data_IF_715399173181
#
_entry.id   IF_715399173181
#
_cell.length_a   1.000
_cell.length_b   1.000
_cell.length_c   1.000
_cell.angle_alpha   90.00
_cell.angle_beta   90.00
_cell.angle_gamma   90.00
#
_symmetry.space_group_name_H-M   'P 1'
#
loop_
_entity.id
_entity.type
_entity.pdbx_description
1 polymer ?
#
# COMPACT_ATOMS: atom_id res chain seq x y z
N UNK A 1 -6.37 -13.39 -22.67
CA UNK A 1 -7.71 -14.19 -21.99
C UNK A 1 -8.62 -13.20 -21.53
N UNK A 2 -10.19 -13.00 -21.84
CA UNK A 2 -11.28 -12.26 -21.35
C UNK A 2 -11.80 -12.55 -20.40
N UNK A 3 -11.35 -14.31 -19.76
CA UNK A 3 -12.08 -15.08 -18.67
C UNK A 3 -11.38 -14.87 -17.70
N UNK A 4 -11.91 -14.91 -16.42
CA UNK A 4 -11.40 -14.83 -15.17
C UNK A 4 -11.20 -16.78 -15.31
N UNK A 5 -9.96 -17.28 -13.91
CA UNK A 5 -9.71 -18.67 -14.13
C UNK A 5 -11.58 -19.52 -13.61
N UNK A 6 -11.91 -19.35 -12.58
CA UNK A 6 -13.66 -19.68 -12.85
C UNK A 6 -13.95 -19.85 -14.33
N UNK A 7 -14.22 -19.13 -14.69
CA UNK A 7 -14.96 -18.98 -16.24
C UNK A 7 -14.30 -19.67 -17.37
N UNK A 8 -12.72 -19.93 -17.40
CA UNK A 8 -12.23 -20.81 -18.25
C UNK A 8 -12.27 -22.20 -17.52
N UNK A 9 -12.57 -22.37 -15.91
CA UNK A 9 -12.86 -24.13 -15.62
C UNK A 9 -14.04 -24.32 -15.63
N UNK A 10 -15.10 -23.41 -15.81
CA UNK A 10 -16.45 -23.78 -16.02
C UNK A 10 -16.67 -24.17 -17.62
N UNK A 11 -16.29 -23.15 -18.89
CA UNK A 11 -15.93 -23.60 -19.90
C UNK A 11 -15.14 -24.73 -20.30
N UNK A 12 -14.11 -25.40 -19.42
CA UNK A 12 -13.53 -26.52 -19.75
C UNK A 12 -14.55 -27.92 -19.52
N UNK A 13 -15.88 -27.27 -18.50
CA UNK A 13 -16.89 -28.40 -18.71
C UNK A 13 -17.97 -29.01 -19.83
N UNK A 14 -17.78 -27.55 -20.63
CA UNK A 14 -19.07 -27.50 -21.51
C UNK A 14 -18.92 -27.95 -22.96
N UNK A 15 -17.46 -28.48 -23.09
CA UNK A 15 -16.65 -29.02 -24.34
C UNK A 15 -15.48 -30.09 -24.10
N UNK A 16 -15.62 -30.79 -24.52
CA UNK A 16 -14.35 -31.57 -25.23
C UNK A 16 -12.85 -31.12 -25.51
N UNK A 17 -13.51 -29.89 -26.46
CA UNK A 17 -12.37 -29.43 -27.17
C UNK A 17 -12.11 -28.19 -26.13
N UNK A 18 -12.69 -27.70 -24.98
CA UNK A 18 -12.22 -26.69 -23.94
C UNK A 18 -11.72 -27.08 -23.03
N UNK A 19 -11.50 -28.73 -22.64
CA UNK A 19 -11.40 -28.80 -21.69
C UNK A 19 -9.98 -28.80 -21.28
N UNK A 20 -9.12 -28.87 -22.19
CA UNK A 20 -7.72 -28.30 -21.85
C UNK A 20 -7.06 -26.88 -21.90
N UNK A 21 -8.37 -25.91 -22.41
CA UNK A 21 -7.39 -24.19 -22.54
C UNK A 21 -7.37 -24.02 -21.63
N UNK A 22 -7.56 -24.16 -19.95
CA UNK A 22 -7.48 -23.88 -19.00
C UNK A 22 -5.81 -24.49 -18.96
N UNK A 23 -5.54 -24.91 -19.38
CA UNK A 23 -3.42 -25.33 -19.32
C UNK A 23 -2.68 -24.42 -20.28
N UNK A 24 -3.66 -23.43 -20.73
CA UNK A 24 -2.57 -23.07 -21.85
C UNK A 24 -2.86 -20.94 -21.04
N UNK A 25 -3.95 -20.81 -19.97
CA UNK A 25 -4.13 -19.55 -19.40
C UNK A 25 -2.48 -18.74 -19.02
N UNK A 26 -2.32 -17.88 -19.72
CA UNK A 26 -1.01 -17.51 -18.84
C UNK A 26 -1.28 -16.40 -17.22
N UNK A 27 -2.54 -16.28 -17.28
CA UNK A 27 -2.82 -15.22 -16.22
C UNK A 27 -4.23 -16.34 -15.41
N UNK A 28 -3.48 -16.59 -13.63
CA UNK A 28 -4.15 -17.35 -13.29
C UNK A 28 -4.98 -16.24 -12.00
N UNK A 29 -6.06 -15.93 -11.87
CA UNK A 29 -6.94 -15.48 -10.77
C UNK A 29 -7.55 -16.12 -9.81
N UNK A 30 -7.21 -16.69 -8.73
CA UNK A 30 -7.95 -17.58 -7.70
C UNK A 30 -8.29 -17.02 -6.47
N UNK A 31 -9.76 -17.20 -6.28
CA UNK A 31 -10.50 -16.68 -5.34
C UNK A 31 -11.07 -17.87 -4.27
N UNK A 32 -11.09 -18.21 -2.89
CA UNK A 32 -12.14 -18.74 -1.90
C UNK A 32 -13.39 -18.24 -2.19
N UNK A 33 -13.78 -16.96 -2.64
CA UNK A 33 -14.89 -16.75 -2.26
C UNK A 33 -15.66 -17.10 -3.18
N UNK A 34 -15.79 -17.65 -4.26
CA UNK A 34 -16.63 -18.24 -5.32
C UNK A 34 -17.16 -19.40 -4.84
N UNK A 35 -16.24 -20.10 -3.31
CA UNK A 35 -16.78 -21.42 -2.75
C UNK A 35 -17.53 -21.23 -1.48
N UNK A 36 -17.70 -19.91 -1.15
CA UNK A 36 -18.41 -19.36 0.32
C UNK A 36 -19.85 -18.72 -0.59
N UNK A 37 -21.10 -20.50 0.06
CA UNK A 37 -22.01 -20.15 0.13
C UNK A 37 -22.60 -19.33 1.44
N UNK A 38 -23.67 -19.12 2.13
CA UNK A 38 -23.84 -17.44 3.18
C UNK A 38 -24.49 -18.89 4.30
N UNK A 39 -24.05 -19.16 5.38
CA UNK A 39 -24.71 -19.68 6.50
C UNK A 39 -24.19 -21.13 6.69
N UNK A 40 -23.61 -21.47 6.58
CA UNK A 40 -22.74 -23.11 6.69
C UNK A 40 -22.12 -23.68 8.18
N UNK A 41 -22.05 -24.54 9.13
CA UNK A 41 -21.59 -24.69 9.87
C UNK A 41 -20.56 -25.07 9.90
N UNK A 42 -19.29 -25.14 10.91
CA UNK A 42 -17.74 -25.49 10.35
C UNK A 42 -17.25 -26.83 9.91
N UNK A 43 -18.04 -28.01 9.89
CA UNK A 43 -18.16 -29.29 9.26
C UNK A 43 -18.10 -28.63 7.60
N UNK A 44 -19.18 -28.11 7.23
CA UNK A 44 -19.38 -27.27 6.03
C UNK A 44 -18.17 -26.54 5.65
N UNK A 45 -17.68 -25.78 6.14
CA UNK A 45 -16.24 -24.95 6.02
C UNK A 45 -15.20 -25.41 5.75
N UNK A 46 -14.81 -26.35 6.63
CA UNK A 46 -13.80 -27.19 6.68
C UNK A 46 -13.81 -27.80 5.00
N UNK A 47 -14.65 -28.77 4.76
CA UNK A 47 -14.86 -29.46 3.73
C UNK A 47 -14.91 -28.35 2.03
N UNK A 48 -15.68 -27.12 2.33
CA UNK A 48 -15.37 -26.36 1.28
C UNK A 48 -13.63 -25.88 1.16
N UNK A 49 -12.95 -25.43 2.10
CA UNK A 49 -11.94 -25.25 1.99
C UNK A 49 -10.97 -26.21 1.61
N UNK A 50 -11.26 -27.64 1.71
CA UNK A 50 -10.54 -28.28 1.33
C UNK A 50 -10.88 -29.01 -0.60
N UNK A 51 -11.92 -28.26 -0.66
CA UNK A 51 -12.54 -28.41 -2.17
C UNK A 51 -11.86 -27.10 -2.89
N UNK A 52 -11.51 -26.05 -2.34
CA UNK A 52 -10.81 -25.29 -3.12
C UNK A 52 -9.24 -25.44 -3.36
N UNK A 53 -8.62 -25.77 -2.02
CA UNK A 53 -7.12 -26.14 -2.17
C UNK A 53 -7.08 -27.45 -3.30
N UNK A 54 -7.94 -28.94 -3.19
CA UNK A 54 -8.27 -29.67 -4.17
C UNK A 54 -8.19 -28.87 -5.67
N UNK A 55 -8.90 -27.97 -5.82
CA UNK A 55 -8.92 -26.96 -6.97
C UNK A 55 -8.09 -26.43 -7.44
N UNK A 56 -7.36 -25.26 -6.33
CA UNK A 56 -6.17 -25.05 -6.62
C UNK A 56 -4.69 -26.23 -7.43
N UNK A 57 -4.77 -26.96 -6.72
CA UNK A 57 -3.56 -28.11 -7.29
C UNK A 57 -4.05 -28.86 -8.42
N UNK A 58 -5.51 -29.38 -9.02
CA UNK A 58 -5.48 -29.55 -10.25
C UNK A 58 -5.15 -28.20 -11.38
N UNK A 59 -5.89 -26.94 -10.84
CA UNK A 59 -5.41 -26.13 -12.17
C UNK A 59 -4.00 -25.99 -12.41
N UNK A 60 -2.93 -25.97 -11.38
CA UNK A 60 -1.93 -25.93 -11.30
C UNK A 60 -0.83 -27.25 -11.98
N UNK A 61 -1.69 -28.63 -11.96
CA UNK A 61 -1.28 -29.75 -12.20
C UNK A 61 -1.83 -29.59 -13.64
N UNK A 62 -3.21 -28.86 -14.15
CA UNK A 62 -3.25 -29.19 -15.65
C UNK A 62 -2.64 -27.90 -16.57
N UNK A 63 -1.93 -27.20 -16.13
CA UNK A 63 -1.19 -26.23 -16.68
C UNK A 63 0.35 -26.84 -16.61
N UNK A 64 0.79 -27.79 -15.93
CA UNK A 64 1.77 -28.22 -16.06
C UNK A 64 3.11 -27.13 -16.20
N UNK A 65 3.74 -27.08 -17.10
CA UNK A 65 4.74 -26.36 -17.14
C UNK A 65 4.84 -25.29 -17.92
N UNK A 66 3.64 -25.01 -18.25
CA UNK A 66 3.33 -24.02 -19.39
C UNK A 66 3.64 -22.45 -18.95
N UNK A 67 4.36 -21.31 -19.18
CA UNK A 67 4.69 -20.13 -18.87
C UNK A 67 3.58 -19.52 -18.18
N UNK A 68 3.62 -18.73 -17.38
CA UNK A 68 2.78 -17.76 -16.42
C UNK A 68 3.46 -16.45 -16.58
N UNK A 69 2.27 -15.79 -16.70
CA UNK A 69 2.75 -14.05 -16.77
C UNK A 69 1.87 -13.27 -15.46
N UNK A 70 0.49 -13.81 -14.68
CA UNK A 70 0.32 -13.28 -13.75
C UNK A 70 -0.33 -14.58 -12.81
N UNK A 71 0.30 -14.79 -11.44
CA UNK A 71 -0.35 -15.42 -10.40
C UNK A 71 -1.32 -14.10 -9.16
N UNK A 72 -2.49 -14.91 -9.50
CA UNK A 72 -2.96 -14.32 -8.31
C UNK A 72 -3.68 -15.39 -7.35
N UNK A 73 -3.58 -15.02 -5.92
CA UNK A 73 -4.42 -16.15 -4.78
C UNK A 73 -4.80 -15.45 -3.60
N UNK A 74 -6.20 -15.41 -3.61
CA UNK A 74 -6.83 -14.63 -2.21
C UNK A 74 -7.47 -15.85 -1.74
N UNK A 75 -7.20 -15.82 -0.44
CA UNK A 75 -7.63 -17.36 -0.05
C UNK A 75 -7.68 -17.28 1.62
N UNK A 76 -8.36 -17.61 2.41
CA UNK A 76 -8.73 -17.87 3.95
C UNK A 76 -8.68 -19.95 4.23
N UNK A 77 -7.92 -19.66 5.33
CA UNK A 77 -8.52 -21.05 5.97
C UNK A 77 -7.60 -22.31 5.31
N UNK A 78 -6.64 -21.74 4.93
CA UNK A 78 -5.71 -22.97 3.69
C UNK A 78 -4.46 -23.14 4.77
N UNK A 79 -3.91 -24.13 4.16
CA UNK A 79 -2.69 -24.86 4.59
C UNK A 79 -1.60 -24.06 3.94
N UNK A 80 -0.78 -23.72 5.01
CA UNK A 80 0.76 -22.62 4.48
C UNK A 80 1.50 -23.13 3.51
N UNK A 81 1.78 -24.55 3.96
CA UNK A 81 2.40 -25.85 3.31
C UNK A 81 1.92 -25.90 1.46
N UNK A 82 0.35 -25.73 1.86
CA UNK A 82 0.36 -26.32 0.33
C UNK A 82 0.75 -24.27 -0.52
N UNK A 83 0.30 -23.27 0.32
CA UNK A 83 0.32 -22.01 -0.36
C UNK A 83 1.68 -21.84 -0.92
N UNK A 84 2.85 -22.29 -0.12
CA UNK A 84 4.49 -22.45 -0.50
C UNK A 84 4.81 -23.65 -1.67
N UNK A 85 4.07 -24.61 -1.57
CA UNK A 85 4.11 -25.41 -3.25
C UNK A 85 3.17 -24.88 -4.24
N UNK A 86 2.08 -24.00 -3.96
CA UNK A 86 1.59 -23.47 -5.33
C UNK A 86 2.51 -22.05 -5.36
N UNK A 87 2.89 -21.41 -4.39
CA UNK A 87 4.16 -20.38 -5.14
C UNK A 87 5.52 -20.87 -5.65
N UNK A 88 5.94 -21.87 -5.62
CA UNK A 88 7.13 -22.32 -5.67
C UNK A 88 6.73 -23.25 -7.22
N UNK A 89 5.73 -23.51 -7.44
CA UNK A 89 5.29 -23.87 -8.31
C UNK A 89 4.99 -23.07 -10.18
N UNK A 90 4.65 -21.94 -9.31
CA UNK A 90 4.09 -20.94 -9.99
C UNK A 90 5.99 -20.32 -10.55
N UNK A 91 6.69 -20.26 -9.30
CA UNK A 91 7.56 -19.57 -9.60
C UNK A 91 9.06 -19.90 -10.74
N UNK A 92 8.77 -20.99 -10.52
CA UNK A 92 9.74 -22.21 -11.27
C UNK A 92 8.77 -21.99 -13.14
N UNK A 93 7.85 -21.34 -13.25
CA UNK A 93 7.18 -21.46 -14.56
C UNK A 93 7.28 -19.94 -15.09
N UNK A 94 8.37 -18.86 -14.39
CA UNK A 94 8.89 -17.35 -14.42
C UNK A 94 7.46 -16.60 -14.61
N UNK A 95 6.73 -16.50 -13.56
CA UNK A 95 5.76 -15.42 -13.44
C UNK A 95 6.43 -14.24 -13.35
N UNK A 96 5.54 -13.15 -13.74
CA UNK A 96 6.04 -11.48 -14.00
C UNK A 96 5.69 -10.84 -12.61
N UNK A 97 4.24 -11.61 -12.45
CA UNK A 97 2.89 -10.89 -11.32
C UNK A 97 2.74 -11.59 -10.43
N UNK A 98 2.76 -11.16 -9.55
CA UNK A 98 2.06 -11.92 -8.11
C UNK A 98 1.28 -11.12 -7.70
N UNK A 99 0.02 -11.52 -7.12
CA UNK A 99 -0.92 -10.78 -6.28
C UNK A 99 -0.82 -11.98 -4.62
N UNK A 100 -0.75 -12.00 -3.71
CA UNK A 100 -1.11 -13.03 -2.67
C UNK A 100 -1.81 -11.97 -1.54
N UNK A 101 -2.95 -12.37 -0.82
CA UNK A 101 -4.19 -12.60 0.33
C UNK A 101 -4.11 -13.81 0.64
N UNK A 102 -3.70 -13.89 1.81
CA UNK A 102 -3.60 -15.36 2.23
C UNK A 102 -3.74 -15.11 3.95
N UNK A 103 -4.94 -15.34 4.59
CA UNK A 103 -5.50 -15.59 5.85
C UNK A 103 -5.49 -17.31 6.46
N UNK A 104 -4.51 -17.46 7.26
CA UNK A 104 -4.15 -18.55 7.62
C UNK A 104 -5.50 -19.53 8.31
N UNK A 105 -6.40 -18.59 9.28
CA UNK A 105 -7.23 -19.01 9.71
C UNK A 105 -7.95 -17.53 10.68
N UNK A 106 -8.72 -16.90 10.49
CA UNK A 106 -9.25 -15.84 10.95
C UNK A 106 -9.73 -15.74 12.37
N UNK A 107 -9.35 -16.87 12.90
CA UNK A 107 -10.37 -16.98 14.18
C UNK A 107 -8.63 -17.27 15.13
N UNK A 108 -7.89 -17.86 14.69
CA UNK A 108 -5.91 -17.98 15.60
C UNK A 108 -5.08 -16.44 15.47
N UNK A 109 -5.58 -15.41 14.70
CA UNK A 109 -4.79 -14.54 13.67
C UNK A 109 -3.92 -14.61 13.60
N UNK A 110 -3.29 -16.17 13.03
CA UNK A 110 -2.15 -16.18 12.54
C UNK A 110 -1.91 -15.83 11.01
N UNK A 111 -1.03 -15.09 10.72
CA UNK A 111 -0.15 -14.70 9.30
C UNK A 111 0.26 -15.74 9.21
N UNK A 112 0.23 -15.99 7.29
CA UNK A 112 0.93 -16.62 6.82
C UNK A 112 2.08 -15.97 6.46
N UNK A 113 3.29 -16.66 6.48
CA UNK A 113 4.73 -16.38 6.92
C UNK A 113 5.30 -16.51 4.90
N UNK A 114 5.22 -15.37 4.58
CA UNK A 114 5.60 -15.48 3.46
C UNK A 114 7.08 -16.09 2.81
N UNK A 115 7.33 -16.90 2.19
CA UNK A 115 8.29 -17.66 1.79
C UNK A 115 9.71 -16.96 1.05
N UNK A 116 10.87 -17.15 1.81
CA UNK A 116 11.71 -16.25 1.11
C UNK A 116 11.98 -16.42 -0.53
N UNK A 117 11.95 -17.82 -0.97
CA UNK A 117 11.93 -18.00 -2.48
C UNK A 117 10.89 -16.99 -3.34
N UNK A 118 9.80 -16.42 -3.11
CA UNK A 118 9.73 -15.54 -3.52
C UNK A 118 10.39 -14.68 -4.42
N UNK A 119 11.72 -13.90 -3.62
CA UNK A 119 12.08 -13.00 -3.80
C UNK A 119 13.80 -13.73 -4.38
N UNK A 120 14.00 -15.11 -5.01
CA UNK A 120 14.66 -15.71 -5.50
C UNK A 120 14.19 -15.59 -7.35
N UNK A 121 12.98 -15.21 -7.28
CA UNK A 121 12.44 -14.58 -9.02
C UNK A 121 12.96 -13.77 -9.48
N UNK A 122 14.46 -13.43 -10.61
CA UNK A 122 14.74 -12.43 -10.75
C UNK A 122 13.90 -12.03 -12.29
N UNK A 123 12.42 -12.92 -12.41
CA UNK A 123 11.73 -12.36 -13.63
C UNK A 123 9.78 -11.23 -13.12
N UNK A 124 10.82 -11.25 -11.37
CA UNK A 124 9.35 -10.87 -10.83
C UNK A 124 9.21 -9.13 -10.96
N UNK A 125 8.41 -8.55 -11.68
CA UNK A 125 7.95 -7.20 -12.09
C UNK A 125 7.23 -6.23 -11.37
N UNK A 126 5.68 -7.35 -10.76
CA UNK A 126 5.23 -7.04 -9.86
C UNK A 126 4.78 -7.65 -8.71
N UNK A 127 5.21 -7.48 -7.44
CA UNK A 127 4.73 -7.75 -6.21
C UNK A 127 3.40 -7.03 -5.30
N UNK A 128 2.49 -7.99 -4.99
CA UNK A 128 1.13 -7.42 -4.25
C UNK A 128 0.96 -8.13 -3.22
N UNK A 129 1.20 -7.58 -1.62
CA UNK A 129 1.03 -8.25 -1.05
C UNK A 129 -0.09 -8.26 0.13
N UNK A 130 -1.36 -8.60 0.12
CA UNK A 130 -2.33 -7.85 0.99
C UNK A 130 -3.20 -9.20 1.81
N UNK A 131 -3.55 -8.68 2.83
CA UNK A 131 -4.21 -8.92 4.09
C UNK A 131 -3.76 -10.52 5.03
N UNK A 132 -3.29 -10.56 5.79
CA UNK A 132 -2.84 -12.01 6.50
C UNK A 132 -1.43 -12.40 6.10
N UNK A 133 -0.42 -11.46 5.16
CA UNK A 133 1.08 -11.67 5.04
C UNK A 133 1.48 -10.85 5.89
N UNK A 134 2.45 -11.94 6.49
CA UNK A 134 3.83 -11.61 7.49
C UNK A 134 5.05 -12.29 6.62
N UNK A 135 5.90 -10.65 6.82
CA UNK A 135 7.13 -10.61 5.87
C UNK A 135 8.42 -10.20 6.87
N UNK A 136 8.00 -10.68 8.03
CA UNK A 136 9.41 -10.46 9.04
C UNK A 136 10.26 -11.25 9.10
N UNK A 137 9.84 -12.42 8.73
CA UNK A 137 11.75 -13.00 8.20
C UNK A 137 12.05 -13.15 6.96
N UNK A 138 12.01 -11.78 6.42
CA UNK A 138 13.33 -11.66 5.19
C UNK A 138 14.54 -11.74 5.67
N UNK A 139 15.41 -11.97 5.42
CA UNK A 139 17.16 -12.13 5.14
C UNK A 139 17.48 -11.04 4.20
N UNK A 140 18.36 -10.70 4.53
CA UNK A 140 19.75 -10.03 3.79
C UNK A 140 20.31 -10.25 2.28
N UNK A 141 19.70 -11.93 1.76
CA UNK A 141 19.74 -12.56 0.66
C UNK A 141 19.05 -12.10 -0.31
N UNK A 142 18.32 -11.36 -0.25
CA UNK A 142 16.97 -11.05 -1.36
C UNK A 142 17.51 -9.88 -2.12
N UNK A 143 17.10 -9.96 -3.77
CA UNK A 143 17.29 -9.73 -4.79
C UNK A 143 16.75 -9.35 -5.70
N UNK A 144 15.55 -8.54 -6.12
CA UNK A 144 14.65 -8.70 -7.17
C UNK A 144 14.91 -7.59 -8.13
N UNK A 145 15.88 -7.23 -8.89
CA UNK A 145 16.46 -6.70 -10.00
C UNK A 145 15.69 -5.71 -10.91
N UNK A 146 15.06 -5.71 -11.36
CA UNK A 146 13.91 -5.64 -12.17
C UNK A 146 12.67 -5.28 -11.94
N UNK A 147 12.40 -5.85 -10.29
CA UNK A 147 10.80 -5.45 -9.63
C UNK A 147 10.66 -4.25 -9.84
N UNK A 148 9.62 -3.78 -10.14
CA UNK A 148 9.14 -2.04 -10.78
C UNK A 148 7.90 -1.33 -9.82
N UNK A 149 6.98 -2.71 -9.45
CA UNK A 149 5.82 -1.95 -8.81
C UNK A 149 5.76 -2.64 -7.01
N UNK A 150 5.90 -2.67 -5.90
CA UNK A 150 5.75 -2.88 -4.95
C UNK A 150 4.17 -2.36 -3.90
N UNK A 151 3.57 -3.19 -3.81
CA UNK A 151 1.90 -3.09 -3.03
C UNK A 151 2.33 -3.89 -2.08
N UNK A 152 1.70 -3.36 -0.78
CA UNK A 152 1.85 -3.81 0.23
C UNK A 152 0.81 -3.14 1.59
N UNK A 153 -0.38 -4.09 1.23
CA UNK A 153 -1.95 -3.46 2.00
C UNK A 153 -1.88 -4.73 3.12
N UNK A 154 -2.24 -4.27 4.17
CA UNK A 154 -2.48 -4.45 5.63
C UNK A 154 -1.85 -5.85 5.78
N UNK A 155 -0.38 -5.59 6.03
CA UNK A 155 0.64 -6.94 5.71
C UNK A 155 1.24 -6.28 7.18
N UNK A 156 1.76 -7.31 8.00
CA UNK A 156 2.77 -7.54 8.75
C UNK A 156 3.99 -7.28 8.51
N UNK A 157 4.71 -6.02 9.19
CA UNK A 157 6.08 -5.94 8.63
C UNK A 157 6.89 -5.50 9.97
N UNK A 158 8.14 -5.39 10.10
CA UNK A 158 8.75 -4.33 10.71
C UNK A 158 9.95 -3.45 9.48
N UNK A 159 10.23 -2.37 10.97
CA UNK A 159 11.35 -1.76 9.72
C UNK A 159 12.71 -1.94 9.41
N UNK A 160 13.46 -2.96 10.08
CA UNK A 160 14.34 -2.99 9.73
C UNK A 160 14.20 -4.41 8.16
N UNK A 161 13.34 -4.98 8.34
CA UNK A 161 12.99 -5.58 6.96
C UNK A 161 12.19 -5.01 5.79
N UNK A 162 11.25 -3.94 5.78
CA UNK A 162 11.51 -2.91 5.63
C UNK A 162 12.43 -2.09 4.68
N UNK A 163 13.47 -1.60 5.20
CA UNK A 163 14.59 -1.10 4.69
C UNK A 163 15.27 -1.96 3.97
N UNK A 164 15.76 -3.69 4.77
CA UNK A 164 16.09 -4.41 3.65
C UNK A 164 15.51 -4.47 2.14
N UNK A 165 14.19 -4.63 2.14
CA UNK A 165 13.33 -4.95 1.55
C UNK A 165 13.66 -3.80 -0.27
N UNK A 166 13.03 -2.44 1.09
CA UNK A 166 13.67 -1.19 -0.28
C UNK A 166 15.19 -1.72 -1.12
N UNK A 167 16.20 -1.70 -0.29
CA UNK A 167 17.79 -2.00 -0.91
C UNK A 167 17.63 -3.35 -2.00
N UNK A 168 16.99 -4.25 -1.61
CA UNK A 168 16.85 -5.56 -2.67
C UNK A 168 16.31 -4.97 -3.81
N UNK A 169 15.42 -3.86 -4.04
CA UNK A 169 14.98 -3.54 -5.27
C UNK A 169 15.24 -1.95 -5.65
N UNK A 170 15.99 -2.21 -6.47
CA UNK A 170 17.18 -1.36 -7.41
C UNK A 170 15.83 -0.85 -8.65
N UNK A 171 15.32 -1.32 -9.30
CA UNK A 171 14.33 -0.42 -10.24
C UNK A 171 13.15 -0.50 -10.06
N UNK A 172 12.89 -0.42 -8.46
CA UNK A 172 11.24 -0.30 -8.05
C UNK A 172 10.91 1.49 -8.02
N UNK A 173 10.17 1.37 -9.16
CA UNK A 173 9.33 2.97 -9.60
C UNK A 173 8.47 3.31 -8.86
N UNK A 174 7.67 2.52 -8.53
CA UNK A 174 5.99 2.45 -7.61
C UNK A 174 5.95 1.56 -6.16
N UNK A 175 5.64 2.33 -5.38
CA UNK A 175 5.43 1.56 -3.83
C UNK A 175 4.51 2.35 -3.09
N UNK A 176 3.59 1.35 -2.85
CA UNK A 176 2.55 1.89 -2.27
C UNK A 176 2.38 0.86 -1.04
N UNK A 177 1.95 1.61 0.67
CA UNK A 177 2.35 1.32 1.57
C UNK A 177 0.72 1.35 2.06
N UNK A 178 -0.37 0.77 1.85
CA UNK A 178 -1.91 0.83 2.89
C UNK A 178 -1.72 -0.14 4.34
N UNK A 179 -2.54 0.91 5.50
CA UNK A 179 -2.88 0.01 6.70
C UNK A 179 -1.53 -1.12 6.92
N UNK A 180 -0.59 -0.64 7.06
CA UNK A 180 0.39 -1.19 7.78
C UNK A 180 0.43 -2.05 8.82
N UNK A 181 1.05 -2.69 9.41
CA UNK A 181 1.18 -3.29 11.01
C UNK A 181 2.41 -3.59 11.41
N UNK A 182 3.10 -2.49 11.94
CA UNK A 182 4.15 -2.63 12.18
C UNK A 182 4.70 -3.40 13.57
N UNK A 183 5.48 -3.95 13.58
CA UNK A 183 5.81 -5.19 14.72
C UNK A 183 6.26 -4.59 15.65
N UNK A 184 6.40 -3.27 16.12
CA UNK A 184 6.67 -2.14 17.38
C UNK A 184 6.14 -0.91 17.18
N UNK A 185 6.75 -0.48 18.60
CA UNK A 185 5.45 0.86 18.92
C UNK A 185 6.56 2.11 18.73
N UNK A 186 7.53 1.82 18.65
CA UNK A 186 8.55 3.04 18.38
C UNK A 186 9.06 2.81 16.80
N UNK A 187 8.33 3.57 15.73
CA UNK A 187 8.44 3.18 14.30
C UNK A 187 9.02 4.08 13.54
N UNK A 188 9.90 4.56 13.38
CA UNK A 188 10.79 5.24 12.95
C UNK A 188 11.62 4.73 10.98
N UNK A 189 10.49 4.86 10.24
CA UNK A 189 10.30 4.63 8.82
C UNK A 189 10.92 5.71 7.68
N UNK A 190 12.20 5.15 6.84
CA UNK A 190 12.91 5.76 5.94
C UNK A 190 12.75 5.13 5.15
N UNK A 191 12.17 5.75 4.00
CA UNK A 191 11.73 5.43 2.79
C UNK A 191 13.13 5.92 1.38
N UNK A 192 14.28 4.87 1.12
CA UNK A 192 15.20 5.64 0.50
C UNK A 192 15.26 4.53 -0.60
N UNK A 193 14.89 5.40 -1.36
CA UNK A 193 15.48 4.76 -2.95
C UNK A 193 15.70 5.87 -4.17
N UNK A 194 16.86 5.54 -4.94
CA UNK A 194 16.91 6.66 -6.11
C UNK A 194 16.18 6.76 -7.35
N UNK A 195 15.28 5.09 -7.50
CA UNK A 195 14.87 4.74 -8.69
C UNK A 195 13.14 5.22 -8.24
N UNK A 196 12.60 5.06 -7.32
CA UNK A 196 11.24 5.93 -7.14
C UNK A 196 10.60 6.97 -7.21
N UNK A 197 9.55 6.74 -8.54
CA UNK A 197 8.79 7.70 -9.30
C UNK A 197 7.33 7.91 -8.13
N UNK A 198 6.95 7.05 -7.70
CA UNK A 198 5.85 7.07 -7.21
C UNK A 198 4.97 6.60 -6.05
N UNK A 199 5.00 7.16 -4.94
CA UNK A 199 5.03 6.74 -3.51
C UNK A 199 3.37 7.04 -3.14
N UNK A 200 3.11 6.05 -2.50
CA UNK A 200 1.33 5.75 -1.71
C UNK A 200 1.71 5.70 -0.32
N UNK A 201 1.36 6.27 0.45
CA UNK A 201 0.90 6.09 1.97
C UNK A 201 -0.12 6.15 2.31
N UNK A 202 -0.85 5.20 2.61
CA UNK A 202 -2.06 5.07 3.33
C UNK A 202 -2.48 4.60 4.50
N UNK A 203 -2.76 5.40 5.83
CA UNK A 203 -3.18 4.41 7.46
C UNK A 203 -2.52 3.44 7.59
N UNK A 204 -0.76 3.74 7.38
CA UNK A 204 0.57 3.37 8.51
C UNK A 204 0.57 3.23 9.88
N UNK A 205 -0.45 3.71 10.32
CA UNK A 205 -0.44 4.24 11.67
C UNK A 205 0.30 5.93 11.92
N UNK A 206 0.45 5.17 13.93
CA UNK A 206 1.38 6.44 14.47
C UNK A 206 2.42 6.37 14.51
N UNK A 207 3.35 6.71 12.82
CA UNK A 207 4.65 7.06 13.29
C UNK A 207 5.40 7.90 14.01
N UNK A 208 6.58 7.44 14.63
CA UNK A 208 7.11 8.63 15.54
C UNK A 208 7.85 9.43 14.16
N UNK A 209 8.66 8.58 13.20
CA UNK A 209 9.07 9.39 12.54
C UNK A 209 9.02 8.66 10.95
N UNK A 210 9.31 9.63 9.98
CA UNK A 210 9.09 9.23 8.68
C UNK A 210 10.07 9.83 7.93
N UNK A 211 10.90 9.35 7.28
CA UNK A 211 11.49 10.07 6.09
C UNK A 211 11.51 10.08 5.12
N UNK A 212 12.24 10.97 3.96
CA UNK A 212 11.70 10.64 2.05
C UNK A 212 13.16 11.06 1.75
N UNK A 213 14.21 9.94 1.20
CA UNK A 213 15.37 10.08 0.46
C UNK A 213 15.29 9.62 -1.21
N UNK A 214 14.36 10.09 -1.86
CA UNK A 214 13.74 9.79 -2.91
C UNK A 214 14.05 10.74 -3.58
N UNK A 215 15.34 11.20 -4.46
CA UNK A 215 15.76 12.03 -5.48
C UNK A 215 15.05 12.44 -6.66
N UNK A 216 14.37 11.10 -7.33
CA UNK A 216 13.55 10.51 -8.29
C UNK A 216 12.32 10.85 -8.02
N UNK A 217 11.70 10.87 -6.80
CA UNK A 217 10.04 11.13 -6.97
C UNK A 217 9.24 12.17 -7.93
N UNK A 218 8.63 11.60 -8.65
CA UNK A 218 7.41 12.43 -9.31
C UNK A 218 5.90 12.91 -8.64
N UNK A 219 5.42 11.59 -8.22
CA UNK A 219 4.18 11.90 -7.28
C UNK A 219 4.46 11.18 -5.82
N UNK A 220 3.67 11.83 -4.50
CA UNK A 220 3.19 11.37 -3.72
C UNK A 220 1.92 11.60 -3.23
N UNK A 221 1.39 10.56 -2.58
CA UNK A 221 -0.01 10.80 -2.18
C UNK A 221 0.53 10.13 -0.45
N UNK A 222 0.20 10.83 0.12
CA UNK A 222 0.58 10.40 1.97
C UNK A 222 -0.93 10.80 2.26
N UNK A 223 -1.42 9.60 2.88
CA UNK A 223 -3.08 9.96 3.98
C UNK A 223 -2.71 9.26 5.00
N UNK A 224 -2.10 9.90 5.95
CA UNK A 224 -1.63 9.41 7.45
C UNK A 224 -2.17 10.27 8.88
N UNK A 225 -1.33 9.54 9.73
CA UNK A 225 -1.35 10.39 10.88
C UNK A 225 -0.02 11.20 11.05
N UNK A 226 -0.20 12.15 11.75
CA UNK A 226 1.01 13.41 11.75
C UNK A 226 2.11 12.30 12.39
N UNK A 227 3.01 12.33 11.56
CA UNK A 227 4.40 11.55 12.30
C UNK A 227 5.05 12.70 13.34
N UNK A 228 5.65 12.31 14.49
CA UNK A 228 6.37 13.03 15.41
C UNK A 228 7.24 13.93 14.97
N UNK A 229 7.92 13.07 14.19
CA UNK A 229 9.28 13.87 12.86
C UNK A 229 9.04 13.55 11.54
N UNK A 230 9.90 14.41 10.83
CA UNK A 230 9.92 14.23 9.02
C UNK A 230 11.70 14.58 9.44
N UNK A 231 12.75 13.83 9.46
CA UNK A 231 13.56 14.73 9.66
C UNK A 231 14.71 14.88 8.47
N UNK A 232 14.11 13.61 7.08
CA UNK A 232 15.28 14.11 6.07
C UNK A 232 13.43 14.19 4.91
N UNK A 233 13.42 14.96 4.36
CA UNK A 233 12.44 15.16 3.15
C UNK A 233 13.22 15.42 1.85
N UNK A 234 14.24 14.57 1.06
CA UNK A 234 14.31 15.15 0.15
C UNK A 234 13.89 14.13 -1.15
N UNK A 235 13.16 15.35 -1.95
CA UNK A 235 12.12 14.95 -3.01
C UNK A 235 11.98 16.03 -3.88
N UNK A 236 13.27 16.42 -4.77
CA UNK A 236 13.70 17.52 -5.58
C UNK A 236 12.67 17.55 -6.43
N UNK A 237 12.26 16.62 -7.12
CA UNK A 237 11.64 16.23 -8.50
C UNK A 237 10.40 15.88 -8.06
N UNK A 238 10.12 16.39 -7.39
CA UNK A 238 8.54 15.95 -6.79
C UNK A 238 7.63 17.28 -7.80
N UNK A 239 6.67 16.37 -8.29
CA UNK A 239 5.93 17.18 -9.53
C UNK A 239 4.93 17.71 -8.81
N UNK A 240 3.79 16.16 -8.31
CA UNK A 240 2.65 16.68 -7.62
C UNK A 240 2.22 15.79 -6.25
N UNK A 241 2.25 16.33 -5.78
CA UNK A 241 2.00 15.99 -3.90
C UNK A 241 0.21 15.65 -3.45
N UNK A 242 -0.31 15.11 -3.22
CA UNK A 242 -1.59 14.93 -2.20
C UNK A 242 -1.32 14.57 -1.00
N UNK A 243 -1.62 15.50 -0.05
CA UNK A 243 -1.28 15.34 1.34
C UNK A 243 -2.65 15.34 2.39
N UNK A 244 -3.06 14.39 3.18
CA UNK A 244 -4.33 14.30 3.84
C UNK A 244 -3.64 13.59 5.01
N UNK A 245 -3.55 14.87 6.06
CA UNK A 245 -2.79 14.23 7.35
C UNK A 245 -3.81 14.63 8.64
N UNK A 246 -3.55 12.59 8.97
CA UNK A 246 -5.15 12.70 9.99
C UNK A 246 -4.83 13.25 11.32
N UNK A 247 -5.75 13.74 12.01
CA UNK A 247 -5.45 13.89 13.54
C UNK A 247 -6.08 13.21 14.28
N UNK A 248 -5.90 12.11 15.01
CA UNK A 248 -6.67 11.32 16.03
C UNK A 248 -7.68 11.60 17.02
N UNK A 249 -8.96 10.88 16.64
CA UNK A 249 -9.40 11.40 17.69
C UNK A 249 -9.37 11.84 19.36
N UNK A 250 -8.09 11.22 19.61
CA UNK A 250 -7.59 11.34 21.07
C UNK A 250 -6.97 12.41 21.23
N UNK A 251 -6.26 12.84 19.73
CA UNK A 251 -5.51 13.84 19.71
C UNK A 251 -6.47 15.38 19.96
N UNK A 252 -7.84 14.79 18.93
CA UNK A 252 -8.72 16.28 19.07
C UNK A 252 -9.22 15.86 20.75
N UNK A 253 -9.55 14.82 21.69
CA UNK A 253 -10.21 14.95 22.54
C UNK A 253 -8.82 15.69 23.63
N UNK A 254 -7.63 15.44 23.46
CA UNK A 254 -6.59 15.55 24.14
C UNK A 254 -6.13 16.91 23.70
N UNK A 255 -6.49 17.79 22.86
CA UNK A 255 -6.59 19.27 22.67
C UNK A 255 -6.92 20.04 23.79
N UNK A 256 -8.24 19.34 24.62
CA UNK A 256 -8.37 20.15 25.77
C UNK A 256 -7.84 20.00 27.08
N UNK A 257 -6.99 18.86 26.99
CA UNK A 257 -5.84 18.24 28.13
C UNK A 257 -4.34 18.12 27.92
N UNK A 258 -3.70 18.04 26.28
CA UNK A 258 -2.67 18.02 26.08
C UNK A 258 -2.14 19.29 26.67
N UNK A 259 -0.39 19.54 27.04
CA UNK A 259 -0.22 20.58 27.13
C UNK A 259 0.15 21.34 25.66
N UNK A 260 -0.52 22.60 25.71
CA UNK A 260 -0.28 23.48 24.30
C UNK A 260 0.82 22.85 23.87
N UNK A 261 2.19 22.87 24.30
CA UNK A 261 3.61 22.81 24.06
C UNK A 261 3.57 21.50 23.06
N UNK A 262 3.05 20.15 23.64
CA UNK A 262 3.50 19.45 23.05
C UNK A 262 2.76 18.86 21.41
N UNK A 263 1.09 19.15 21.61
CA UNK A 263 0.61 19.42 20.11
C UNK A 263 1.39 20.63 19.11
N UNK A 264 1.58 21.86 19.05
CA UNK A 264 2.49 22.91 18.82
C UNK A 264 4.01 22.14 18.28
N UNK A 265 4.53 21.59 18.57
CA UNK A 265 6.13 20.72 18.89
C UNK A 265 5.75 19.71 17.46
N UNK A 266 4.50 19.02 17.78
CA UNK A 266 4.56 17.52 16.79
C UNK A 266 4.08 18.65 15.27
N UNK A 267 3.11 19.53 15.80
CA UNK A 267 2.42 19.92 14.37
C UNK A 267 3.30 20.80 13.54
N UNK A 268 4.57 21.52 14.49
CA UNK A 268 5.47 22.24 13.83
C UNK A 268 6.43 21.73 13.27
N UNK A 269 6.89 20.14 13.23
CA UNK A 269 7.65 19.12 12.12
C UNK A 269 7.22 19.06 11.36
N UNK A 270 5.68 19.13 10.93
CA UNK A 270 5.15 19.22 9.40
C UNK A 270 5.22 20.25 8.44
N UNK A 271 5.71 21.44 9.10
CA UNK A 271 7.04 22.48 8.22
C UNK A 271 8.24 21.98 7.49
N UNK A 272 8.39 20.85 8.28
CA UNK A 272 10.05 20.21 7.34
C UNK A 272 9.37 19.16 6.21
N UNK A 273 8.29 18.46 6.13
CA UNK A 273 7.88 17.82 5.48
C UNK A 273 6.96 18.76 3.98
N UNK A 274 6.36 19.86 4.36
CA UNK A 274 5.81 21.19 3.32
C UNK A 274 6.91 21.47 2.89
N UNK A 275 8.08 21.53 3.18
CA UNK A 275 9.65 22.22 2.85
C UNK A 275 10.13 20.87 1.50
N UNK A 276 9.98 19.51 2.34
CA UNK A 276 10.57 18.80 1.61
C UNK A 276 9.58 18.47 -0.07
N UNK A 277 8.16 19.18 0.02
CA UNK A 277 7.33 19.11 -1.14
C UNK A 277 7.47 20.55 -1.68
N UNK A 278 8.29 21.28 -1.72
CA UNK A 278 8.19 22.93 -1.89
C UNK A 278 8.06 23.57 -3.19
N UNK A 279 9.14 22.32 -4.16
CA UNK A 279 9.15 22.22 -5.53
C UNK A 279 7.76 21.79 -6.31
N UNK A 280 6.65 21.11 -5.85
CA UNK A 280 5.17 21.05 -6.58
C UNK A 280 4.74 22.08 -7.73
N UNK A 281 4.18 21.42 -8.21
CA UNK A 281 3.40 22.19 -9.28
C UNK A 281 1.64 21.90 -9.10
N UNK A 282 1.80 20.85 -8.38
CA UNK A 282 0.42 20.94 -8.12
C UNK A 282 0.39 20.08 -6.79
N UNK A 283 -0.54 20.55 -5.49
CA UNK A 283 -0.94 20.50 -4.63
C UNK A 283 -2.54 20.30 -4.33
N UNK A 284 -2.48 19.03 -3.43
CA UNK A 284 -4.30 18.28 -3.08
C UNK A 284 -4.08 18.34 -1.77
N UNK A 285 -4.68 18.89 -0.75
CA UNK A 285 -4.50 19.42 0.56
C UNK A 285 -6.01 18.80 0.95
N UNK A 286 -5.99 17.90 1.87
CA UNK A 286 -7.50 17.66 2.88
C UNK A 286 -7.84 18.52 3.67
N UNK A 287 -9.13 18.61 4.44
CA UNK A 287 -9.66 19.41 5.15
C UNK A 287 -8.81 19.51 6.97
N UNK A 288 -8.34 18.13 6.75
CA UNK A 288 -7.69 17.62 8.55
C UNK A 288 -6.50 18.84 8.06
N UNK A 289 -5.45 18.82 6.88
CA UNK A 289 -4.26 19.10 6.77
C UNK A 289 -3.76 20.38 6.82
N UNK A 290 -5.39 21.52 6.40
CA UNK A 290 -5.44 23.02 6.59
C UNK A 290 -5.72 23.06 8.27
N UNK A 291 -6.26 21.85 8.71
CA UNK A 291 -6.70 22.30 10.34
C UNK A 291 -4.90 22.28 11.05
N UNK A 292 -3.81 21.44 11.21
CA UNK A 292 -2.89 21.09 10.98
C UNK A 292 -1.61 22.13 10.71
N UNK A 293 -2.15 22.50 9.34
CA UNK A 293 -0.99 23.59 8.66
C UNK A 293 -1.52 25.28 9.25
N UNK A 294 -2.45 24.74 10.52
CA UNK A 294 -3.51 26.46 10.58
C UNK A 294 -2.37 26.49 11.67
N UNK A 295 -2.00 25.65 12.76
CA UNK A 295 -0.98 25.60 13.82
C UNK A 295 0.74 25.95 13.49
N UNK A 296 0.66 25.43 12.35
CA UNK A 296 2.40 25.62 11.75
C UNK A 296 2.59 26.95 11.05
N UNK A 297 1.21 27.56 10.86
CA UNK A 297 1.88 28.57 9.72
C UNK A 297 2.84 29.65 9.20
N UNK A 298 3.68 29.55 10.45
CA UNK A 298 4.89 30.74 10.66
C UNK A 298 5.97 29.95 9.87
N UNK A 299 6.20 28.76 9.66
CA UNK A 299 7.39 27.64 9.12
C UNK A 299 6.65 27.09 7.61
N UNK A 300 5.98 28.03 7.28
CA UNK A 300 5.58 27.32 5.69
C UNK A 300 6.50 28.06 4.60
N UNK A 301 7.06 26.78 3.70
CA UNK A 301 7.79 27.26 2.47
C UNK A 301 7.39 28.10 1.87
N UNK A 302 7.84 28.80 0.65
CA UNK A 302 7.54 28.91 -0.44
C UNK A 302 7.73 28.41 -1.07
N UNK A 303 6.28 28.24 -2.13
CA UNK A 303 6.38 27.53 -3.70
C UNK A 303 6.55 27.95 -4.60
N UNK A 304 7.51 28.53 -5.46
CA UNK A 304 8.06 29.00 -6.06
C UNK A 304 7.02 28.15 -7.61
N UNK A 305 7.30 27.13 -7.78
CA UNK A 305 6.75 26.27 -8.72
C UNK A 305 5.05 25.95 -8.76
N UNK A 306 4.37 26.26 -7.95
CA UNK A 306 2.99 25.96 -7.65
C UNK A 306 2.40 26.95 -8.72
N UNK A 307 1.02 25.63 -9.09
CA UNK A 307 0.72 26.16 -10.17
C UNK A 307 -1.09 25.97 -10.11
N UNK A 308 -1.02 24.86 -9.21
CA UNK A 308 -2.71 24.38 -8.93
C UNK A 308 -2.47 23.94 -7.39
N UNK A 309 -3.78 24.81 -6.66
CA UNK A 309 -3.23 24.32 -5.21
C UNK A 309 -5.24 23.75 -5.27
N UNK A 310 -5.43 22.75 -4.74
CA UNK A 310 -6.72 21.90 -4.82
C UNK A 310 -6.97 21.66 -3.46
N UNK A 311 -8.24 22.62 -2.57
CA UNK A 311 -7.85 22.19 -0.78
C UNK A 311 -9.59 21.65 -0.68
N UNK A 312 -9.87 20.19 -0.57
CA UNK A 312 -11.10 19.64 0.28
C UNK A 312 -11.33 20.09 1.67
N UNK A 313 -12.15 20.87 1.43
CA UNK A 313 -12.10 21.48 2.95
C UNK A 313 -13.90 21.00 3.55
N UNK A 314 -13.60 20.76 4.74
CA UNK A 314 -15.38 20.52 5.35
C UNK A 314 -15.81 21.55 6.48
N UNK A 315 -16.65 22.27 6.23
CA UNK A 315 -17.14 23.41 7.27
C UNK A 315 -15.78 24.31 7.62
N UNK A 316 -15.71 25.43 8.07
CA UNK A 316 -14.13 26.28 8.22
C UNK A 316 -13.35 26.60 8.96
N UNK A 317 -13.16 24.46 8.94
CA UNK A 317 -11.80 24.76 9.80
C UNK A 317 -10.79 24.74 8.98
N UNK A 318 -9.79 25.54 9.28
CA UNK A 318 -8.37 25.35 9.03
C UNK A 318 -8.15 26.58 8.18
N UNK A 319 -9.09 27.25 7.73
CA UNK A 319 -9.41 28.49 6.86
C UNK A 319 -7.88 29.11 6.84
N UNK A 320 -7.37 29.47 8.66
CA UNK A 320 -6.28 30.34 8.97
C UNK A 320 -4.99 29.73 8.21
N UNK A 321 -4.73 28.73 7.61
CA UNK A 321 -3.86 28.38 6.59
C UNK A 321 -3.85 29.52 5.23
N UNK A 322 -5.19 29.57 4.82
CA UNK A 322 -4.94 30.00 3.66
C UNK A 322 -4.24 31.18 3.52
N UNK A 323 -4.31 32.50 4.04
CA UNK A 323 -3.76 33.53 3.49
C UNK A 323 -1.96 33.41 3.15
N UNK A 324 -1.48 32.46 4.45
CA UNK A 324 -0.25 32.09 4.62
C UNK A 324 0.07 31.43 3.29
N UNK A 325 -0.73 30.16 3.17
CA UNK A 325 -0.60 29.00 1.77
C UNK A 325 -0.36 30.07 0.43
N UNK A 326 -1.78 30.98 0.31
CA UNK A 326 -1.98 32.32 -0.92
C UNK A 326 -0.19 33.13 -1.15
N UNK A 327 -0.14 33.70 0.35
CA UNK A 327 1.31 34.45 0.45
C UNK A 327 2.41 33.73 -0.20
N UNK A 328 2.22 32.45 0.21
CA UNK A 328 3.66 31.76 -0.13
C UNK A 328 3.52 30.53 -1.55
N UNK A 329 2.81 31.56 -2.38
CA UNK A 329 2.48 30.65 -3.51
C UNK A 329 2.44 31.48 -4.96
N UNK A 330 3.34 32.75 -4.60
CA UNK A 330 3.46 33.32 -6.10
C UNK A 330 3.04 33.24 -7.25
N UNK A 331 3.05 31.79 -7.84
CA UNK A 331 3.08 31.92 -9.31
C UNK A 331 1.29 30.50 -9.16
N UNK A 332 0.53 30.98 -8.83
CA UNK A 332 -0.20 30.12 -8.28
C UNK A 332 -1.66 30.49 -9.26
N UNK A 333 -1.73 29.68 -10.63
CA UNK A 333 -2.37 29.87 -11.74
C UNK A 333 -4.19 29.39 -10.91
N UNK A 334 -4.38 28.36 -10.44
CA UNK A 334 -5.69 27.78 -10.33
C UNK A 334 -5.76 27.61 -9.04
N UNK A 335 -6.65 27.85 -8.11
CA UNK A 335 -8.02 27.39 -6.92
C UNK A 335 -9.01 26.73 -7.34
N UNK A 336 -8.77 25.59 -6.83
CA UNK A 336 -9.89 24.79 -6.91
C UNK A 336 -10.46 24.42 -4.83
N UNK A 337 -11.39 24.99 -4.85
CA UNK A 337 -12.01 24.74 -3.41
C UNK A 337 -12.96 23.53 -3.49
N UNK A 338 -12.70 22.40 -2.64
CA UNK A 338 -14.18 21.16 -2.66
C UNK A 338 -14.68 21.33 -1.53
N UNK A 339 -16.08 22.07 -1.35
CA UNK A 339 -16.19 22.50 0.28
C UNK A 339 -17.71 20.85 -0.56
N UNK A 340 -17.24 20.03 0.72
CA UNK A 340 -18.22 18.91 1.55
C UNK A 340 -19.33 19.49 2.46
N UNK A 341 -20.71 19.68 1.74
CA UNK A 341 -21.84 19.89 2.46
C UNK A 341 -22.11 18.72 3.37
N UNK A 342 -21.84 18.24 4.90
CA UNK A 342 -22.90 16.47 5.60
C UNK A 342 -24.01 17.36 5.15
N UNK A 343 -25.15 16.62 4.30
CA UNK A 343 -26.45 16.86 4.65
C UNK A 343 -26.69 15.46 5.85
N UNK A 344 -27.00 16.27 7.12
CA UNK A 344 -27.12 15.71 8.14
C UNK A 344 -28.81 15.35 7.82
N UNK A 345 -28.96 13.38 7.42
CA UNK A 345 -30.00 13.03 7.27
C UNK A 345 -30.37 12.45 8.76
#
# INVERSE_FOLDING_TARGET
SFLNTKEAALTSVLSKRWRNLIAFVPNLDIEDNIFYLPRKGKEKRDKIQQLFMDFVDRVLALQGNSPMEKFSLDCSGVDSERVDCWIENVMVRGVSEIYLSVFLDPRSGDNYHLSPKIFENKKLVKLELSYGVDICLLDESIFLPILKTLVLDSVLLSVDKFEILLHALPSLEELVLDDIDWKVWDVTVTVSSASLKTITINRSGFLDSLSFDTPSLVYLCYSDFVAEDYPVAKMENLFEARISLLVSGEARARNNYLLEDDVVLRFGNVGKLMNGIRNVQYLDLSANTLEVLSVCCESMPVFKNLKSLTIKSEESRGWQAMPVLLRNSPHLETLVLEVYIETTH
#
